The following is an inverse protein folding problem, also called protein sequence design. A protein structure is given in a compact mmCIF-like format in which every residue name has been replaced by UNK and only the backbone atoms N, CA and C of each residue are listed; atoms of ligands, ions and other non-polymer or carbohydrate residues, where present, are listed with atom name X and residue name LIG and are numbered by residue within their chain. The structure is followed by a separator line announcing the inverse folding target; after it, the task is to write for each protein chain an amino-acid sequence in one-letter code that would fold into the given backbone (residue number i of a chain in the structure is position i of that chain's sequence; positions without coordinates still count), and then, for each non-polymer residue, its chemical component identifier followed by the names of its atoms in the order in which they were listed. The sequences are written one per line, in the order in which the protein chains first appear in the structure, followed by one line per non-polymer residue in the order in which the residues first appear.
data_IF_541555818063
#
_entry.id   IF_541555818063
#
_cell.length_a   1.000
_cell.length_b   1.000
_cell.length_c   1.000
_cell.angle_alpha   90.00
_cell.angle_beta   90.00
_cell.angle_gamma   90.00
#
_symmetry.space_group_name_H-M   'P 1'
#
loop_
_entity.id
_entity.type
_entity.pdbx_description
1 polymer ?
#
# COMPACT_ATOMS: atom_id res chain seq x y z
N UNK A 1 -13.85 -8.64 -1.70
CA UNK A 1 -13.48 -7.52 -2.22
C UNK A 1 -12.69 -6.92 -1.17
N UNK A 2 -11.29 -6.65 -1.30
CA UNK A 2 -10.59 -6.46 -0.36
C UNK A 2 -10.01 -4.60 -0.41
N UNK A 3 -10.55 -3.95 0.77
CA UNK A 3 -9.98 -2.22 0.32
C UNK A 3 -8.87 -1.92 1.47
N UNK A 4 -8.39 -1.30 0.83
CA UNK A 4 -7.55 -0.36 2.02
C UNK A 4 -7.94 0.86 2.38
N UNK A 5 -7.73 1.17 3.71
CA UNK A 5 -8.32 1.88 4.69
C UNK A 5 -6.88 2.43 5.06
N UNK A 6 -6.93 3.44 4.57
CA UNK A 6 -5.71 4.74 4.99
C UNK A 6 -5.61 6.13 5.08
N UNK A 7 -5.33 6.69 6.26
CA UNK A 7 -5.95 8.01 6.69
C UNK A 7 -7.76 8.18 6.63
N UNK A 8 -8.23 9.15 5.54
CA UNK A 8 -9.53 9.35 4.30
C UNK A 8 -9.50 8.81 3.11
N UNK A 9 -8.64 8.11 2.84
CA UNK A 9 -8.61 7.28 1.89
C UNK A 9 -8.92 5.70 1.60
N UNK A 10 -9.59 5.41 0.50
CA UNK A 10 -10.38 3.78 0.16
C UNK A 10 -10.27 3.63 -1.14
N UNK A 11 -9.37 2.85 -1.11
CA UNK A 11 -8.91 2.25 -2.56
C UNK A 11 -8.71 0.62 -2.74
N UNK A 12 -9.85 0.44 -3.54
CA UNK A 12 -9.99 -1.17 -3.84
C UNK A 12 -8.72 -1.38 -4.40
N UNK A 13 -8.59 -2.85 -4.32
CA UNK A 13 -7.24 -3.54 -4.40
C UNK A 13 -7.17 -4.05 -5.88
N UNK A 14 -8.46 -3.74 -6.62
CA UNK A 14 -8.41 -4.06 -7.98
C UNK A 14 -8.06 -2.61 -8.74
N UNK A 15 -8.19 -1.97 -7.76
CA UNK A 15 -7.62 -0.36 -9.05
C UNK A 15 -6.22 -0.25 -8.24
N UNK A 16 -5.21 -1.25 -7.88
CA UNK A 16 -4.34 -0.72 -7.99
C UNK A 16 -3.11 -1.36 -8.90
N UNK A 17 -3.06 -0.41 -9.49
CA UNK A 17 -2.09 -1.02 -11.05
C UNK A 17 -0.41 -1.22 -10.31
N UNK A 18 -0.06 -0.66 -10.00
CA UNK A 18 1.48 -0.07 -9.31
C UNK A 18 1.70 -0.14 -7.79
N UNK A 19 2.78 -0.38 -7.60
CA UNK A 19 3.05 -0.05 -6.01
C UNK A 19 4.75 0.04 -5.47
N UNK A 20 5.19 1.19 -5.66
CA UNK A 20 6.70 1.76 -5.24
C UNK A 20 6.85 1.33 -4.25
N UNK A 21 8.00 0.79 -3.15
CA UNK A 21 8.09 0.88 -2.14
C UNK A 21 9.72 0.89 -1.54
N UNK A 22 9.53 1.91 -0.54
CA UNK A 22 11.26 2.21 -0.53
C UNK A 22 11.22 1.95 0.81
N UNK A 23 12.24 1.74 1.29
CA UNK A 23 12.64 1.22 3.15
C UNK A 23 13.64 2.31 3.16
N UNK A 24 14.30 3.32 3.93
CA UNK A 24 15.08 3.35 4.52
C UNK A 24 15.13 3.24 5.99
N UNK A 25 16.79 2.28 5.50
CA UNK A 25 16.88 1.62 6.70
C UNK A 25 17.43 2.34 8.06
N UNK A 26 18.47 3.78 7.55
CA UNK A 26 18.70 4.10 8.70
C UNK A 26 18.09 5.21 9.28
N UNK A 27 16.98 5.58 8.55
CA UNK A 27 15.63 6.50 9.23
C UNK A 27 14.99 5.31 9.62
N UNK A 28 14.38 4.25 9.66
CA UNK A 28 13.60 3.19 9.97
C UNK A 28 12.40 3.94 9.45
N UNK A 29 12.11 4.60 8.47
CA UNK A 29 11.08 4.99 7.71
C UNK A 29 10.62 3.90 6.08
N UNK A 30 9.41 3.90 5.89
CA UNK A 30 9.25 3.17 4.78
C UNK A 30 8.01 4.13 4.12
N UNK A 31 8.26 4.33 2.81
CA UNK A 31 7.68 5.17 1.84
C UNK A 31 6.73 4.25 1.05
N UNK A 32 5.49 4.07 1.15
CA UNK A 32 4.83 3.45 -0.47
C UNK A 32 3.98 5.04 -1.02
N UNK A 33 4.43 4.67 -2.48
CA UNK A 33 3.58 5.21 -3.73
C UNK A 33 2.93 4.16 -4.46
N UNK A 34 1.51 4.76 -4.62
CA UNK A 34 0.91 3.49 -5.68
C UNK A 34 0.24 4.29 -6.79
N UNK A 35 0.06 3.60 -7.86
CA UNK A 35 -0.70 4.01 -9.46
C UNK A 35 -1.93 3.00 -8.96
N UNK A 36 -2.49 3.85 -9.39
CA UNK A 36 -3.86 3.25 -9.63
C UNK A 36 -4.41 3.59 -10.86
N UNK A 37 -5.67 2.90 -11.23
CA UNK A 37 -6.00 2.81 -12.67
C UNK A 37 -6.96 4.30 -13.09
N UNK A 38 -6.87 4.80 -14.12
CA UNK A 38 -6.63 6.32 -14.47
C UNK A 38 -5.75 6.89 -14.06
N UNK A 39 -4.34 6.30 -13.76
CA UNK A 39 -3.02 7.61 -14.00
C UNK A 39 -2.87 8.23 -12.73
N UNK A 40 -3.72 8.00 -11.81
CA UNK A 40 -3.44 8.37 -10.12
C UNK A 40 -2.31 7.75 -9.78
N UNK A 41 -0.90 8.80 -8.92
CA UNK A 41 -0.17 8.38 -8.28
C UNK A 41 -0.30 9.12 -6.89
N UNK A 42 -0.33 8.14 -6.21
CA UNK A 42 -0.15 8.59 -4.28
C UNK A 42 0.73 8.36 -3.68
N UNK A 43 1.29 9.27 -3.33
CA UNK A 43 2.30 8.98 -2.20
C UNK A 43 2.06 9.01 -0.53
N UNK A 44 1.69 8.27 -0.06
CA UNK A 44 1.84 7.90 1.91
C UNK A 44 2.39 8.33 2.16
N UNK A 45 1.85 9.14 3.36
CA UNK A 45 2.40 9.35 4.76
C UNK A 45 3.31 8.02 5.43
N UNK A 46 3.89 8.21 6.45
CA UNK A 46 4.73 6.82 7.19
C UNK A 46 3.74 6.36 8.23
N UNK A 47 2.52 6.85 8.51
CA UNK A 47 1.54 6.46 9.34
C UNK A 47 1.03 5.50 8.36
N UNK A 48 0.19 5.91 7.24
CA UNK A 48 -0.39 5.33 6.04
C UNK A 48 0.46 4.10 5.45
N UNK A 49 1.48 4.41 5.42
CA UNK A 49 2.09 3.49 5.05
C UNK A 49 2.46 2.07 5.77
N UNK A 50 2.86 2.08 6.33
CA UNK A 50 2.41 1.13 7.43
C UNK A 50 1.67 0.38 7.54
N UNK A 51 0.06 1.56 7.67
CA UNK A 51 -0.99 0.31 7.81
C UNK A 51 -1.13 -0.28 6.60
N UNK A 52 -0.70 0.32 5.26
CA UNK A 52 -1.37 -0.06 3.88
C UNK A 52 -0.44 -1.66 4.02
N UNK A 53 1.23 -1.51 4.79
CA UNK A 53 1.83 -2.23 3.99
C UNK A 53 1.65 -3.77 5.08
N UNK A 54 1.10 -3.78 6.58
CA UNK A 54 0.32 -4.54 7.40
C UNK A 54 -0.93 -5.47 6.35
N UNK A 55 -1.59 -4.58 5.53
CA UNK A 55 -3.01 -5.31 4.93
C UNK A 55 -2.48 -5.75 3.90
N UNK A 56 -1.64 -5.53 3.12
CA UNK A 56 -0.89 -5.86 2.00
C UNK A 56 -0.25 -7.06 1.99
N UNK A 57 0.88 -7.21 3.09
CA UNK A 57 0.92 -8.34 3.56
C UNK A 57 0.72 -9.26 3.73
N UNK A 58 -0.81 -9.26 4.42
CA UNK A 58 -2.01 -10.21 4.86
C UNK A 58 -2.83 -10.28 3.70
N UNK A 59 -2.80 -9.60 2.61
CA UNK A 59 -3.36 -10.12 1.46
C UNK A 59 -2.50 -11.14 0.40
N UNK A 60 -1.02 -10.72 0.32
CA UNK A 60 -0.37 -11.29 0.04
C UNK A 60 -0.33 -12.83 0.22
N UNK A 61 0.22 -12.96 2.01
CA UNK A 61 -0.31 -14.31 2.60
C UNK A 61 -1.67 -15.08 2.17
N UNK A 62 -2.79 -14.70 2.05
CA UNK A 62 -3.72 -14.71 1.50
C UNK A 62 -3.79 -15.76 0.31
N UNK A 63 -3.59 -14.93 -0.45
CA UNK A 63 -3.48 -15.25 -2.11
C UNK A 63 -2.53 -16.69 -2.18
N UNK A 64 -1.30 -16.25 -1.86
CA UNK A 64 -0.43 -17.57 -1.64
C UNK A 64 -0.18 -18.65 -0.62
N UNK A 65 -1.39 -18.74 -0.26
CA UNK A 65 -1.68 -19.47 1.00
C UNK A 65 -0.23 -19.81 1.85
N UNK A 66 0.52 -18.87 2.11
CA UNK A 66 1.54 -18.57 2.95
C UNK A 66 1.73 -17.96 4.38
#
# INVERSE_FOLDING_TARGET
MTIFHFGRHTVPFADIHDIHLEYNYHDNEIFVDLEVNGGVQMSLNLPDSVVFMEQFIGKIKQEKAI
#
